data_IF_449598635392
#
_entry.id   IF_449598635392
#
_cell.length_a   1.000
_cell.length_b   1.000
_cell.length_c   1.000
_cell.angle_alpha   90.00
_cell.angle_beta   90.00
_cell.angle_gamma   90.00
#
_symmetry.space_group_name_H-M   'P 1'
#
loop_
_entity.id
_entity.type
_entity.pdbx_description
1 polymer ?
#
# COMPACT_ATOMS: atom_id res chain seq x y z
N UNK A 1 -18.06 -48.22 0.91
CA UNK A 1 -16.53 -48.42 0.57
C UNK A 1 -16.55 -46.86 -0.09
N UNK A 2 -16.14 -45.70 0.09
CA UNK A 2 -15.07 -45.05 1.04
C UNK A 2 -14.16 -44.94 0.54
N UNK A 3 -13.93 -43.66 -0.20
CA UNK A 3 -13.10 -43.17 0.36
C UNK A 3 -12.72 -41.78 -0.33
N UNK A 4 -13.59 -41.11 1.13
CA UNK A 4 -13.60 -39.87 1.37
C UNK A 4 -12.24 -39.49 1.65
N UNK A 5 -11.04 -38.42 0.19
CA UNK A 5 -9.83 -37.76 0.35
C UNK A 5 -10.31 -36.49 1.34
N UNK A 6 -10.43 -36.80 2.90
CA UNK A 6 -10.35 -35.86 3.63
C UNK A 6 -8.81 -35.65 4.16
N UNK A 7 -7.95 -35.02 3.29
CA UNK A 7 -6.03 -34.55 3.65
C UNK A 7 -5.90 -33.23 2.91
N UNK A 8 -6.06 -32.05 4.32
CA UNK A 8 -5.61 -31.06 4.08
C UNK A 8 -6.61 -29.57 4.52
N UNK A 9 -7.01 -30.24 5.68
CA UNK A 9 -7.57 -28.79 5.81
C UNK A 9 -6.95 -28.55 7.59
N UNK A 10 -6.13 -29.18 7.96
CA UNK A 10 -5.89 -28.96 9.87
C UNK A 10 -4.93 -27.81 9.56
N UNK A 11 -4.31 -27.77 8.83
CA UNK A 11 -2.83 -26.97 8.71
C UNK A 11 -3.57 -25.28 8.49
N UNK A 12 -4.28 -24.81 8.43
CA UNK A 12 -5.07 -23.61 7.92
C UNK A 12 -5.97 -23.03 8.87
N UNK A 13 -5.76 -23.20 10.11
CA UNK A 13 -7.00 -22.57 10.85
C UNK A 13 -6.00 -21.42 12.02
N UNK A 14 -5.22 -20.94 11.39
CA UNK A 14 -4.35 -20.18 12.32
C UNK A 14 -4.45 -18.55 11.07
N UNK A 15 -4.84 -18.43 9.82
CA UNK A 15 -4.18 -17.51 9.08
C UNK A 15 -5.54 -16.53 9.03
N UNK A 16 -5.00 -15.20 9.52
CA UNK A 16 -5.63 -13.76 9.80
C UNK A 16 -6.87 -13.92 8.66
N UNK A 17 -6.26 -14.04 7.70
CA UNK A 17 -7.41 -13.93 5.66
C UNK A 17 -8.11 -15.28 5.38
N UNK A 18 -9.22 -15.06 5.25
CA UNK A 18 -9.82 -16.20 3.97
C UNK A 18 -9.91 -15.54 2.72
N UNK A 19 -9.62 -16.09 1.95
CA UNK A 19 -9.96 -16.21 0.57
C UNK A 19 -11.24 -16.64 0.18
N UNK A 20 -11.99 -16.33 -0.82
CA UNK A 20 -13.06 -16.58 -1.11
C UNK A 20 -13.67 -16.01 -2.40
N UNK A 21 -14.77 -17.14 -3.00
CA UNK A 21 -14.73 -16.64 -4.55
C UNK A 21 -16.29 -16.30 -4.54
N UNK A 22 -16.68 -15.37 -4.60
CA UNK A 22 -18.41 -15.06 -4.74
C UNK A 22 -18.60 -14.44 -6.25
N UNK A 23 -20.34 -14.63 -6.36
CA UNK A 23 -20.71 -13.78 -7.60
C UNK A 23 -20.28 -12.29 -7.30
N UNK A 24 -20.25 -11.89 -6.02
CA UNK A 24 -20.48 -10.37 -5.71
C UNK A 24 -19.47 -9.77 -5.19
N UNK A 25 -18.72 -8.79 -5.69
CA UNK A 25 -17.95 -7.51 -5.38
C UNK A 25 -17.98 -7.28 -4.14
N UNK A 26 -17.68 -7.34 -2.48
CA UNK A 26 -17.55 -6.79 -1.55
C UNK A 26 -16.40 -5.46 -1.09
N UNK A 27 -15.73 -5.55 -2.19
CA UNK A 27 -14.10 -4.87 -1.93
C UNK A 27 -14.39 -3.66 -3.28
N UNK A 28 -15.32 -3.02 -3.72
CA UNK A 28 -15.85 -2.55 -5.15
C UNK A 28 -15.25 -1.04 -4.89
N UNK A 29 -15.08 -0.82 -3.54
CA UNK A 29 -14.03 0.50 -3.57
C UNK A 29 -12.51 0.14 -3.51
N UNK A 30 -11.94 -0.94 -3.80
CA UNK A 30 -10.29 -1.43 -3.92
C UNK A 30 -9.87 -0.73 -5.17
N UNK A 31 -10.66 -1.48 -6.25
CA UNK A 31 -10.38 -1.11 -7.54
C UNK A 31 -10.03 0.39 -7.92
N UNK A 32 -10.91 1.17 -7.32
CA UNK A 32 -10.26 2.85 -7.80
C UNK A 32 -10.00 3.52 -6.88
N UNK A 33 -9.21 2.87 -5.90
CA UNK A 33 -7.94 3.18 -4.71
C UNK A 33 -7.39 2.66 -5.26
N UNK A 34 -7.20 1.63 -6.15
CA UNK A 34 -5.67 1.23 -6.59
C UNK A 34 -5.18 1.93 -7.73
N UNK A 35 -6.29 2.48 -8.54
CA UNK A 35 -6.00 3.39 -10.13
C UNK A 35 -5.56 4.63 -9.34
N UNK A 36 -6.01 4.87 -8.18
CA UNK A 36 -5.73 6.63 -8.11
C UNK A 36 -4.41 6.39 -7.69
N UNK A 37 -3.85 5.41 -6.72
CA UNK A 37 -2.80 5.50 -6.10
C UNK A 37 -2.02 4.63 -7.02
N UNK A 38 -1.70 3.61 -8.12
CA UNK A 38 -1.24 3.61 -9.00
C UNK A 38 -0.93 4.82 -9.93
N UNK A 39 -1.68 5.70 -10.06
CA UNK A 39 -1.92 6.81 -11.40
C UNK A 39 -0.93 7.70 -10.77
N UNK A 40 -1.14 8.12 -9.58
CA UNK A 40 -0.14 8.52 -8.49
C UNK A 40 1.03 8.85 -8.45
N UNK A 41 1.51 7.66 -8.79
CA UNK A 41 2.74 6.49 -8.57
C UNK A 41 3.15 6.62 -9.60
N UNK A 42 2.65 6.90 -10.82
CA UNK A 42 3.51 7.01 -12.22
C UNK A 42 3.94 8.02 -12.65
N UNK A 43 2.48 9.23 -11.79
CA UNK A 43 2.87 10.69 -11.94
C UNK A 43 4.23 10.86 -11.18
N UNK A 44 4.49 10.33 -10.46
CA UNK A 44 5.95 10.86 -9.61
C UNK A 44 7.15 9.74 -10.27
N UNK A 45 6.87 9.08 -10.80
CA UNK A 45 7.58 8.35 -11.50
C UNK A 45 8.35 8.82 -12.67
N UNK A 46 7.10 9.95 -13.57
CA UNK A 46 6.87 10.28 -14.66
C UNK A 46 8.17 11.70 -14.62
N UNK A 47 7.52 12.65 -13.34
CA UNK A 47 7.35 13.80 -13.14
C UNK A 47 8.95 13.95 -12.16
N UNK A 48 9.26 13.08 -11.57
CA UNK A 48 10.34 12.76 -10.41
C UNK A 48 9.91 13.29 -8.97
N UNK A 49 10.96 13.09 -8.08
CA UNK A 49 10.50 12.81 -6.73
C UNK A 49 10.58 14.55 -6.50
N UNK A 50 9.40 15.38 -5.89
CA UNK A 50 9.21 16.70 -5.79
C UNK A 50 10.14 17.27 -4.58
N UNK A 51 11.10 17.89 -4.81
CA UNK A 51 12.02 18.65 -4.06
C UNK A 51 11.35 19.58 -2.98
N UNK A 52 10.83 18.57 -2.49
CA UNK A 52 10.39 18.91 -0.77
C UNK A 52 11.34 17.83 0.15
N UNK A 53 11.50 18.46 1.39
CA UNK A 53 11.47 18.26 2.46
C UNK A 53 10.27 17.36 3.46
N UNK A 54 9.89 16.11 2.93
CA UNK A 54 8.75 15.77 4.28
C UNK A 54 9.24 14.99 5.06
N UNK A 55 10.98 15.00 5.46
CA UNK A 55 10.94 14.35 6.58
C UNK A 55 10.39 14.66 8.05
N UNK A 56 9.86 14.16 8.90
CA UNK A 56 9.75 14.37 10.34
C UNK A 56 10.91 14.74 10.82
N UNK A 57 10.90 16.18 11.87
CA UNK A 57 11.76 16.74 12.60
C UNK A 57 12.40 15.83 13.87
N UNK A 58 11.45 14.57 13.64
CA UNK A 58 12.56 12.97 14.61
C UNK A 58 13.48 12.76 13.70
N UNK A 59 13.37 13.10 12.22
CA UNK A 59 14.26 12.24 11.43
C UNK A 59 15.10 12.56 11.45
N UNK A 60 15.27 14.16 11.65
CA UNK A 60 16.93 15.12 11.81
C UNK A 60 17.25 14.77 13.51
N UNK A 61 16.66 14.08 13.90
CA UNK A 61 16.94 13.57 15.32
C UNK A 61 17.62 12.18 15.17
N UNK A 62 17.76 11.50 14.05
CA UNK A 62 18.32 10.08 13.67
C UNK A 62 16.65 9.16 14.01
N UNK A 63 15.78 9.38 14.28
CA UNK A 63 14.66 8.56 14.50
C UNK A 63 13.99 8.25 13.04
N UNK A 64 14.30 7.29 12.43
CA UNK A 64 13.60 6.89 11.42
C UNK A 64 11.85 6.41 11.74
N UNK A 65 10.94 6.99 11.31
CA UNK A 65 9.60 6.92 11.47
C UNK A 65 9.27 5.76 10.32
N UNK A 66 8.18 4.50 10.31
CA UNK A 66 8.25 3.52 9.24
C UNK A 66 7.75 3.85 7.96
N UNK A 67 7.20 5.09 7.89
CA UNK A 67 7.19 5.79 6.38
C UNK A 67 8.74 6.30 5.66
N UNK A 68 10.08 6.38 6.65
CA UNK A 68 10.56 7.00 5.64
C UNK A 68 11.42 6.38 4.49
N UNK A 69 12.00 7.18 3.28
CA UNK A 69 11.95 6.63 2.50
C UNK A 69 11.17 6.02 1.73
N UNK A 70 9.81 6.06 2.16
CA UNK A 70 8.61 5.95 1.20
C UNK A 70 8.24 6.21 -0.16
N UNK A 71 8.14 7.16 -0.25
CA UNK A 71 8.01 8.25 -1.48
C UNK A 71 9.07 8.07 -2.76
N UNK A 72 10.97 7.80 -1.91
CA UNK A 72 12.15 6.97 -3.02
C UNK A 72 11.49 5.60 -3.24
N UNK A 73 11.40 4.87 -2.38
CA UNK A 73 10.81 3.65 -2.64
C UNK A 73 9.67 3.32 -3.64
N UNK A 74 8.80 4.17 -3.63
CA UNK A 74 7.60 4.00 -4.59
C UNK A 74 7.96 4.09 -5.93
N UNK A 75 8.74 5.38 -5.94
CA UNK A 75 9.30 5.62 -7.00
C UNK A 75 10.04 5.20 -7.83
N UNK A 76 10.99 4.38 -6.87
CA UNK A 76 12.02 2.91 -7.30
C UNK A 76 11.11 1.96 -8.45
N UNK A 77 10.09 1.62 -7.02
CA UNK A 77 8.87 0.57 -7.48
C UNK A 77 8.61 0.60 -8.74
N UNK A 78 7.84 1.75 -8.74
CA UNK A 78 6.90 2.05 -9.89
C UNK A 78 7.98 1.98 -11.08
N UNK A 79 8.97 2.67 -11.15
CA UNK A 79 10.42 2.28 -12.10
C UNK A 79 10.82 0.90 -12.27
N UNK A 80 10.74 -0.21 -12.01
CA UNK A 80 10.82 -1.96 -11.89
C UNK A 80 12.08 -1.34 -10.87
N UNK A 81 12.55 -1.33 -10.54
CA UNK A 81 14.06 -1.02 -9.30
C UNK A 81 12.96 -1.47 -8.33
N UNK A 82 12.73 -3.16 -8.01
CA UNK A 82 12.55 -3.36 -6.75
C UNK A 82 13.33 -3.41 -5.87
N UNK A 83 14.73 -3.76 -6.45
CA UNK A 83 16.21 -3.66 -5.50
C UNK A 83 16.23 -2.21 -4.47
N UNK A 84 15.88 -1.29 -5.27
CA UNK A 84 16.27 0.01 -4.72
C UNK A 84 14.79 0.48 -3.56
N UNK A 85 13.63 -0.44 -4.18
CA UNK A 85 12.47 -0.38 -3.55
C UNK A 85 12.67 -0.78 -2.12
N UNK A 86 13.17 -1.93 -2.36
CA UNK A 86 13.35 -3.18 -0.98
C UNK A 86 14.31 -1.97 -0.12
N UNK A 87 15.60 -1.64 -0.37
CA UNK A 87 16.15 -0.57 0.44
C UNK A 87 15.91 -0.25 1.07
N UNK A 88 14.63 1.20 0.33
CA UNK A 88 14.29 2.32 0.56
C UNK A 88 13.01 2.12 1.63
N UNK A 89 12.00 1.54 0.84
CA UNK A 89 10.97 0.98 1.77
C UNK A 89 10.24 -0.01 1.54
N UNK A 90 10.78 -1.31 2.08
CA UNK A 90 9.84 -2.83 1.66
C UNK A 90 8.21 -2.69 1.60
N UNK A 91 7.20 -1.76 2.14
CA UNK A 91 6.10 -1.47 1.67
C UNK A 91 5.52 -1.00 0.97
N UNK A 92 6.66 -0.05 0.50
CA UNK A 92 6.29 0.77 -1.13
C UNK A 92 6.23 -0.05 -2.04
N UNK A 93 7.15 -0.99 -2.02
CA UNK A 93 7.41 -2.34 -3.34
C UNK A 93 5.78 -2.96 -3.01
N UNK A 94 5.51 -3.58 -1.80
CA UNK A 94 4.55 -4.75 -1.65
C UNK A 94 2.89 -3.21 -1.37
N UNK A 95 2.57 -2.18 -1.91
CA UNK A 95 1.93 -1.09 -1.79
C UNK A 95 1.92 -0.92 -4.00
N UNK A 96 2.77 -1.07 -4.57
CA UNK A 96 2.72 -1.52 -5.65
C UNK A 96 2.35 -2.19 -6.34
N UNK A 97 2.71 -3.98 -5.87
CA UNK A 97 2.49 -5.24 -6.45
C UNK A 97 1.21 -4.96 -5.85
N UNK A 98 0.31 -5.04 -4.52
CA UNK A 98 -0.86 -5.09 -3.77
C UNK A 98 -1.79 -4.26 -5.21
N UNK A 99 -1.31 -2.69 -5.21
CA UNK A 99 -2.25 -2.01 -5.87
C UNK A 99 -2.88 -2.63 -7.48
N UNK A 100 -1.48 -2.99 -8.00
CA UNK A 100 -1.45 -4.06 -9.44
C UNK A 100 -2.29 -5.16 -9.46
N UNK A 101 -1.95 -5.86 -8.11
CA UNK A 101 -2.97 -7.10 -7.90
C UNK A 101 -4.34 -7.17 -7.91
N UNK A 102 -4.86 -5.69 -6.98
CA UNK A 102 -6.24 -5.24 -7.20
C UNK A 102 -7.19 -4.80 -8.62
N UNK A 103 -5.92 -3.99 -9.28
CA UNK A 103 -6.49 -3.83 -10.61
C UNK A 103 -6.76 -5.17 -11.42
N UNK A 104 -5.73 -6.51 -11.22
CA UNK A 104 -5.58 -7.13 -11.53
C UNK A 104 -6.85 -8.12 -11.35
N UNK A 105 -7.18 -8.50 -10.50
CA UNK A 105 -8.25 -8.84 -9.42
C UNK A 105 -9.54 -8.29 -10.37
N UNK A 106 -9.76 -7.10 -10.09
CA UNK A 106 -10.66 -6.11 -10.74
C UNK A 106 -11.28 -6.56 -12.28
N UNK A 107 -10.49 -6.52 -13.45
CA UNK A 107 -10.45 -7.27 -14.32
C UNK A 107 -10.61 -8.52 -14.35
N UNK A 108 -9.83 -9.67 -13.73
CA UNK A 108 -11.14 -10.80 -14.04
C UNK A 108 -11.85 -11.16 -13.55
N UNK A 109 -12.41 -10.51 -12.30
CA UNK A 109 -14.09 -10.25 -11.75
C UNK A 109 -14.67 -9.68 -12.67
N UNK A 110 -14.65 -8.84 -13.36
CA UNK A 110 -15.50 -8.32 -14.83
C UNK A 110 -15.40 -9.58 -15.81
N UNK A 111 -14.03 -10.01 -16.29
CA UNK A 111 -14.08 -11.28 -17.06
C UNK A 111 -14.96 -12.29 -16.94
N UNK A 112 -14.78 -12.84 -15.70
CA UNK A 112 -15.48 -14.13 -15.11
C UNK A 112 -16.51 -14.09 -14.78
N UNK A 113 -17.07 -12.89 -14.05
CA UNK A 113 -17.84 -12.52 -13.28
C UNK A 113 -18.38 -13.40 -12.03
N UNK A 114 -16.68 -13.70 -11.53
CA UNK A 114 -16.81 -14.19 -10.18
C UNK A 114 -14.80 -13.57 -9.48
N UNK A 115 -15.34 -13.19 -8.19
CA UNK A 115 -14.88 -11.54 -7.76
C UNK A 115 -14.04 -12.88 -6.41
N UNK A 116 -12.98 -12.69 -6.16
CA UNK A 116 -12.01 -12.35 -5.23
C UNK A 116 -12.35 -12.05 -4.18
N UNK A 117 -12.59 -12.25 -3.00
CA UNK A 117 -13.05 -11.25 -1.46
C UNK A 117 -12.08 -11.78 -0.35
N UNK A 118 -11.60 -10.85 -0.02
CA UNK A 118 -11.02 -11.50 1.50
C UNK A 118 -11.43 -11.18 3.24
N UNK A 119 -12.04 -12.00 3.62
CA UNK A 119 -12.31 -11.59 5.08
C UNK A 119 -11.20 -12.20 6.17
N UNK A 120 -11.59 -10.86 7.18
CA UNK A 120 -10.59 -11.17 8.05
C UNK A 120 -11.66 -12.19 9.10
N UNK A 121 -10.72 -13.40 9.43
CA UNK A 121 -11.27 -14.37 9.88
C UNK A 121 -10.71 -14.26 11.77
N UNK A 122 -9.69 -13.76 11.87
CA UNK A 122 -9.40 -13.87 13.00
C UNK A 122 -8.27 -12.19 13.13
N UNK A 123 -9.71 -11.30 13.63
CA UNK A 123 -8.71 -9.67 14.15
C UNK A 123 -7.93 -10.15 14.75
N UNK A 124 -7.72 -10.54 15.86
CA UNK A 124 -6.75 -10.27 16.92
C UNK A 124 -5.00 -10.61 16.42
N UNK A 125 -5.20 -12.14 15.16
CA UNK A 125 -4.29 -12.50 14.88
C UNK A 125 -3.54 -11.39 13.27
N UNK A 126 -4.62 -10.92 13.40
CA UNK A 126 -4.45 -9.91 11.55
C UNK A 126 -3.91 -8.91 12.55
N UNK A 127 -4.42 -8.30 13.31
CA UNK A 127 -3.79 -7.14 14.01
C UNK A 127 -2.27 -7.38 14.31
N UNK A 128 -2.27 -8.63 15.84
CA UNK A 128 -0.99 -9.11 15.81
C UNK A 128 0.23 -8.99 14.82
N UNK A 129 -0.19 -9.65 13.60
CA UNK A 129 0.76 -9.70 12.50
C UNK A 129 0.75 -8.27 11.64
N UNK A 130 -0.17 -7.50 11.79
CA UNK A 130 0.28 -6.17 11.03
C UNK A 130 1.05 -5.14 12.09
N UNK A 131 1.35 -5.55 13.60
CA UNK A 131 1.71 -4.61 14.46
C UNK A 131 3.43 -5.15 14.53
N UNK A 132 3.70 -6.40 14.44
CA UNK A 132 4.34 -7.49 13.90
C UNK A 132 5.26 -6.85 12.62
N UNK A 133 4.71 -6.86 11.91
CA UNK A 133 5.36 -6.20 10.24
C UNK A 133 5.69 -4.78 10.49
N UNK A 134 4.84 -3.88 11.18
CA UNK A 134 4.85 -2.41 11.15
C UNK A 134 6.60 -2.00 12.39
N UNK A 135 6.29 -3.07 13.40
CA UNK A 135 7.72 -2.85 14.33
C UNK A 135 9.21 -4.04 13.31
N UNK A 136 8.64 -4.96 12.59
CA UNK A 136 10.04 -5.24 11.51
C UNK A 136 10.15 -3.78 10.90
N UNK A 137 9.15 -3.43 9.91
CA UNK A 137 9.89 -2.21 9.11
C UNK A 137 10.08 -0.76 10.13
N UNK A 138 9.98 -0.54 10.59
CA UNK A 138 10.61 0.34 12.02
C UNK A 138 12.50 -0.15 12.14
N UNK A 139 12.24 -1.05 12.26
CA UNK A 139 13.42 -1.77 12.75
C UNK A 139 14.56 -2.16 11.24
N UNK A 140 14.29 -2.46 10.81
CA UNK A 140 14.19 -2.20 9.18
C UNK A 140 14.76 -0.62 8.28
N UNK A 141 14.14 0.93 9.14
CA UNK A 141 14.45 1.56 8.82
C UNK A 141 15.14 2.25 9.93
N UNK A 142 15.87 1.80 11.01
CA UNK A 142 16.37 1.97 11.82
C UNK A 142 17.76 1.62 11.16
N UNK A 143 18.05 0.48 10.86
CA UNK A 143 19.31 -0.29 10.09
C UNK A 143 19.51 0.40 9.46
N UNK A 144 18.82 0.91 8.60
CA UNK A 144 19.09 1.45 7.40
C UNK A 144 19.10 3.74 7.12
N UNK A 145 19.24 3.94 8.73
CA UNK A 145 19.50 5.03 8.93
C UNK A 145 20.34 6.44 7.91
N UNK A 146 21.32 6.06 8.09
CA UNK A 146 22.44 6.11 7.29
C UNK A 146 21.63 6.86 5.64
N UNK A 147 21.39 5.30 5.03
CA UNK A 147 21.29 5.58 3.63
C UNK A 147 20.15 6.80 3.74
N UNK A 148 18.74 6.75 4.13
CA UNK A 148 17.82 7.26 4.33
C UNK A 148 18.55 8.88 4.57
N UNK A 149 18.59 9.52 5.48
CA UNK A 149 19.50 10.64 5.31
C UNK A 149 20.10 11.19 4.64
N UNK A 150 20.87 10.36 3.80
CA UNK A 150 21.86 11.08 2.57
C UNK A 150 20.69 11.18 1.62
N UNK A 151 20.19 12.48 1.60
CA UNK A 151 19.32 12.94 0.10
C UNK A 151 19.86 14.59 -0.15
N UNK A 152 19.06 15.08 -1.39
CA UNK A 152 19.94 16.20 -1.70
C UNK A 152 19.44 17.88 -0.94
N UNK A 153 20.36 18.31 -0.48
CA UNK A 153 20.04 19.50 0.58
C UNK A 153 19.36 20.28 0.51
N UNK A 154 18.65 20.94 1.61
CA UNK A 154 18.36 22.19 1.96
C UNK A 154 17.53 22.89 0.80
N UNK A 155 15.80 22.45 0.50
CA UNK A 155 14.96 23.54 0.06
C UNK A 155 14.29 24.14 0.76
N UNK A 156 13.81 25.09 0.84
CA UNK A 156 12.92 25.94 1.80
C UNK A 156 11.79 24.73 1.81
N UNK A 157 11.05 25.02 3.44
CA UNK A 157 10.20 23.92 4.17
C UNK A 157 8.94 23.88 3.12
N UNK A 158 8.56 21.90 2.88
CA UNK A 158 7.11 22.16 2.27
C UNK A 158 5.85 22.99 2.69
N UNK A 159 5.97 23.65 3.50
CA UNK A 159 4.78 24.70 3.51
C UNK A 159 4.14 25.32 2.38
N UNK A 160 4.89 25.63 1.55
CA UNK A 160 4.49 25.95 0.46
C UNK A 160 3.77 25.09 -0.47
N UNK A 161 4.42 24.31 -0.55
CA UNK A 161 3.96 22.77 -1.57
C UNK A 161 2.71 21.94 -0.76
N UNK A 162 2.32 22.03 0.79
CA UNK A 162 1.25 21.62 1.61
C UNK A 162 0.15 22.22 1.17
N UNK A 163 0.25 23.78 0.85
CA UNK A 163 -0.65 24.47 0.37
C UNK A 163 -1.31 23.87 -0.96
N UNK A 164 -0.54 23.59 -2.04
CA UNK A 164 -1.10 23.01 -3.26
C UNK A 164 -1.59 21.56 -3.29
N UNK A 165 -0.84 20.49 -2.59
CA UNK A 165 -0.83 19.37 -2.27
C UNK A 165 -2.27 18.56 -2.03
N UNK A 166 -2.54 19.31 -0.23
CA UNK A 166 -3.62 19.34 0.22
C UNK A 166 -4.41 19.41 -0.17
N UNK A 167 -5.35 20.41 -0.78
CA UNK A 167 -6.29 20.35 -1.63
C UNK A 167 -6.76 19.74 -2.94
N UNK A 168 -5.55 18.91 -3.78
CA UNK A 168 -5.37 18.26 -5.02
C UNK A 168 -5.62 16.74 -3.96
N UNK A 169 -5.01 16.32 -2.70
CA UNK A 169 -5.21 15.17 -2.22
C UNK A 169 -6.46 14.97 -1.81
N UNK A 170 -6.95 16.14 -1.10
CA UNK A 170 -8.40 16.16 -0.40
C UNK A 170 -9.44 16.12 -1.50
N UNK A 171 -8.94 16.82 -2.46
CA UNK A 171 -10.10 17.19 -3.89
C UNK A 171 -10.06 15.16 -4.29
N UNK A 172 -8.78 14.27 -4.53
CA UNK A 172 -8.83 13.16 -4.91
C UNK A 172 -9.83 12.25 -3.46
N UNK A 173 -9.28 12.61 -2.62
CA UNK A 173 -10.12 11.81 -1.31
C UNK A 173 -11.26 11.89 -0.97
N UNK A 174 -11.86 13.38 -1.70
CA UNK A 174 -13.58 13.85 -1.79
C UNK A 174 -14.52 13.13 -2.96
N UNK A 175 -13.33 12.87 -4.05
CA UNK A 175 -13.87 12.34 -5.20
C UNK A 175 -14.23 10.72 -5.18
N UNK A 176 -12.80 10.10 -4.13
CA UNK A 176 -13.27 8.68 -3.92
C UNK A 176 -14.17 8.10 -2.64
N UNK A 177 -13.87 9.38 -1.73
CA UNK A 177 -15.18 8.95 -0.97
C UNK A 177 -16.72 9.48 -1.53
N UNK A 178 -16.74 10.09 -2.76
CA UNK A 178 -18.48 10.37 -3.13
C UNK A 178 -18.12 9.00 -4.06
N UNK A 179 -17.52 8.73 -4.61
CA UNK A 179 -17.20 7.27 -5.67
C UNK A 179 -18.13 5.87 -4.71
N UNK A 180 -17.02 5.68 -3.41
CA UNK A 180 -17.16 4.93 -2.53
C UNK A 180 -19.01 4.99 -2.13
N UNK A 181 -19.37 6.50 -1.78
CA UNK A 181 -20.96 6.41 -1.43
C UNK A 181 -21.63 6.55 -2.64
N UNK A 182 -21.48 6.73 -3.74
CA UNK A 182 -22.21 6.18 -4.84
C UNK A 182 -22.31 4.84 -4.71
N UNK A 183 -21.12 3.86 -5.22
CA UNK A 183 -21.02 2.59 -5.28
C UNK A 183 -21.78 1.52 -4.14
N UNK A 184 -21.91 2.29 -3.14
CA UNK A 184 -22.77 1.54 -1.72
C UNK A 184 -24.34 1.79 -1.33
N UNK A 185 -24.54 2.77 -2.44
CA UNK A 185 -26.26 2.59 -2.79
C UNK A 185 -27.33 1.94 -3.73
N UNK A 186 -26.95 1.58 -4.89
CA UNK A 186 -27.32 0.12 -6.13
C UNK A 186 -26.88 -1.23 -5.30
#
# INVERSE_FOLDING_TARGET
>A
MSDRVTAGTEGRRWLPLQVHLEGHDRHRWAGPLAAVGLTSGALLAALGLPPVDLHSPLHHAGVMDPLCGGTRGLHAAMLGDFGAAWRYNPLSLFLVLGAAGVLLREVVGRVRGRWLNLRVRHRRAAVATGVVLLVALEANQQAHADLLRSGPGSAPSAWLLLSITLPLAAAVVLLVLRLIRRAGRT
#
